data_IF_160262118173
#
_entry.id   IF_160262118173
#
_cell.length_a   1.000
_cell.length_b   1.000
_cell.length_c   1.000
_cell.angle_alpha   90.00
_cell.angle_beta   90.00
_cell.angle_gamma   90.00
#
_symmetry.space_group_name_H-M   'P 1'
#
loop_
_entity.id
_entity.type
_entity.pdbx_description
1 polymer ?
#
# COMPACT_ATOMS: atom_id res chain seq x y z
N UNK A 1 -5.19 -20.51 9.16
CA UNK A 1 -4.09 -19.35 8.23
C UNK A 1 -3.15 -19.36 8.81
N UNK A 2 -1.93 -19.04 8.79
CA UNK A 2 -0.90 -19.00 9.07
C UNK A 2 -0.32 -17.49 9.31
N UNK A 3 -0.26 -17.51 10.72
CA UNK A 3 -0.01 -15.75 11.47
C UNK A 3 1.70 -16.01 11.94
N UNK A 4 2.15 -14.68 11.32
CA UNK A 4 3.74 -14.39 12.29
C UNK A 4 3.38 -13.00 12.92
N UNK A 5 4.43 -13.10 14.01
CA UNK A 5 4.91 -12.07 15.00
C UNK A 5 6.05 -11.00 14.87
N UNK A 6 5.15 -10.14 14.14
CA UNK A 6 6.19 -8.43 13.85
C UNK A 6 6.17 -7.87 14.77
N UNK A 7 7.70 -7.74 15.58
CA UNK A 7 7.95 -6.46 16.50
C UNK A 7 8.13 -5.14 15.62
N UNK A 8 7.66 -4.48 16.36
CA UNK A 8 7.59 -3.17 15.84
C UNK A 8 7.81 -2.51 16.68
N UNK A 9 8.42 -1.27 16.74
CA UNK A 9 8.60 0.44 17.80
C UNK A 9 7.77 0.86 18.21
N UNK A 10 6.72 1.21 17.19
CA UNK A 10 5.68 1.95 17.97
C UNK A 10 4.69 0.93 17.83
N UNK A 11 3.91 -0.17 17.83
CA UNK A 11 3.30 -1.15 18.34
C UNK A 11 3.31 -2.80 19.13
N UNK A 12 4.55 -2.75 19.63
CA UNK A 12 5.21 -3.59 19.85
C UNK A 12 5.07 -4.50 18.69
N UNK A 13 4.66 -5.93 19.63
CA UNK A 13 4.65 -7.02 18.80
C UNK A 13 3.03 -7.10 18.50
N UNK A 14 3.16 -7.64 17.24
CA UNK A 14 1.90 -6.97 16.29
C UNK A 14 1.53 -8.50 15.52
N UNK A 15 0.47 -9.50 15.47
CA UNK A 15 0.19 -10.37 14.85
C UNK A 15 -0.65 -10.73 13.29
N UNK A 16 0.65 -10.82 12.20
CA UNK A 16 0.30 -10.57 10.74
C UNK A 16 -0.32 -11.89 9.76
N UNK A 17 -1.19 -11.73 9.32
CA UNK A 17 -1.15 -13.15 8.52
C UNK A 17 -0.70 -13.05 7.46
N UNK A 18 0.23 -14.06 7.47
CA UNK A 18 1.15 -14.07 6.49
C UNK A 18 0.66 -13.98 4.61
N UNK A 19 -0.68 -14.05 4.79
CA UNK A 19 -1.11 -14.13 3.59
C UNK A 19 -1.48 -12.45 2.89
N UNK A 20 -1.32 -11.33 3.78
CA UNK A 20 -0.82 -10.06 3.86
C UNK A 20 0.41 -8.98 3.99
N UNK A 21 1.12 -9.94 4.17
CA UNK A 21 2.52 -9.87 3.69
C UNK A 21 2.48 -9.33 2.02
N UNK A 22 3.20 -7.66 2.29
CA UNK A 22 3.40 -7.48 0.61
C UNK A 22 5.04 -7.77 0.37
N UNK A 23 5.08 -8.38 -0.51
CA UNK A 23 6.80 -8.72 -0.93
C UNK A 23 7.36 -8.18 -2.15
N UNK A 24 8.20 -7.20 -1.44
CA UNK A 24 9.03 -6.69 -2.55
C UNK A 24 10.82 -7.32 -2.84
N UNK A 25 10.44 -8.30 -4.00
CA UNK A 25 11.56 -9.15 -3.89
C UNK A 25 12.83 -8.16 -4.18
N UNK A 26 13.04 -6.84 -4.78
CA UNK A 26 13.83 -6.05 -4.72
C UNK A 26 14.16 -4.93 -3.94
N UNK A 27 13.55 -5.48 -2.54
CA UNK A 27 13.52 -4.43 -1.70
C UNK A 27 12.81 -3.03 -1.99
N UNK A 28 12.46 -1.88 -1.69
CA UNK A 28 12.00 -0.89 -1.72
C UNK A 28 13.06 0.57 -2.02
N UNK A 29 12.98 1.52 -3.14
CA UNK A 29 14.30 2.52 -3.44
C UNK A 29 14.63 3.07 -2.13
N UNK A 30 15.90 3.16 -1.71
CA UNK A 30 16.77 3.26 -0.45
C UNK A 30 16.98 2.06 0.45
N UNK A 31 15.79 1.25 0.24
CA UNK A 31 15.86 0.01 1.54
C UNK A 31 15.83 -1.37 0.66
N UNK A 32 16.90 -1.76 -0.47
CA UNK A 32 17.11 -2.18 -1.30
C UNK A 32 17.38 -4.06 -0.21
N UNK A 33 17.63 -4.01 0.72
CA UNK A 33 17.84 -5.07 1.79
C UNK A 33 16.20 -5.51 2.66
N UNK A 34 15.61 -4.65 2.08
CA UNK A 34 13.88 -4.73 3.00
C UNK A 34 12.65 -4.95 2.47
N UNK A 35 12.37 -6.88 2.29
CA UNK A 35 11.76 -7.49 1.83
C UNK A 35 10.38 -7.15 1.66
N UNK A 36 10.65 -8.11 3.05
CA UNK A 36 9.15 -7.86 3.44
C UNK A 36 7.74 -6.84 4.43
N UNK A 37 6.98 -6.48 3.85
CA UNK A 37 6.65 -5.58 5.04
C UNK A 37 4.93 -5.68 4.96
N UNK A 38 4.09 -5.17 6.24
CA UNK A 38 2.79 -5.26 6.54
C UNK A 38 2.40 -3.72 6.53
N UNK A 39 0.71 -3.60 6.45
CA UNK A 39 -0.07 -2.42 6.66
C UNK A 39 -0.42 -2.39 7.92
N UNK A 40 0.07 -1.58 8.82
CA UNK A 40 -0.65 -1.27 9.95
C UNK A 40 -1.62 -0.14 9.98
N UNK A 41 -3.14 -0.21 10.48
CA UNK A 41 -3.46 1.07 10.76
C UNK A 41 -2.89 2.12 11.67
N UNK A 42 -3.24 2.99 11.55
CA UNK A 42 -2.97 4.48 12.76
C UNK A 42 -4.28 4.90 13.20
N UNK A 43 -4.16 4.26 14.66
CA UNK A 43 -5.34 4.49 15.64
C UNK A 43 -5.75 5.78 15.56
N UNK A 44 -4.92 6.38 15.38
CA UNK A 44 -5.22 8.45 15.35
C UNK A 44 -5.64 8.97 14.34
N UNK A 45 -5.12 8.58 13.68
CA UNK A 45 -5.59 8.84 12.12
C UNK A 45 -6.19 8.06 10.98
N UNK A 46 -7.06 7.87 10.47
CA UNK A 46 -7.93 7.09 9.86
C UNK A 46 -7.39 6.78 8.32
N UNK A 47 -6.73 7.94 7.76
CA UNK A 47 -6.31 8.31 6.54
C UNK A 47 -4.61 7.36 6.61
N UNK A 48 -4.16 7.14 7.80
CA UNK A 48 -2.56 7.29 7.48
C UNK A 48 -3.06 5.92 7.83
N UNK A 49 -1.29 5.22 6.82
CA UNK A 49 -1.32 3.63 7.52
C UNK A 49 0.20 3.95 7.70
N UNK A 50 0.47 2.82 8.12
CA UNK A 50 2.12 2.54 8.15
C UNK A 50 2.50 1.30 7.58
N UNK A 51 3.63 1.62 6.19
CA UNK A 51 4.60 0.71 6.15
C UNK A 51 5.23 -0.21 6.81
N UNK A 52 5.20 -0.68 7.63
CA UNK A 52 5.88 -1.47 8.52
C UNK A 52 6.72 -2.62 7.62
N UNK A 53 8.18 -2.21 7.97
CA UNK A 53 9.00 -3.45 7.70
C UNK A 53 8.96 -4.55 9.11
N UNK A 54 9.09 -5.75 7.89
CA UNK A 54 8.83 -7.27 8.70
C UNK A 54 10.42 -7.84 9.28
N UNK A 55 11.08 -7.03 9.01
CA UNK A 55 12.55 -7.72 9.43
C UNK A 55 13.38 -6.48 10.25
N UNK A 56 12.75 -5.37 10.27
CA UNK A 56 13.42 -3.89 10.56
C UNK A 56 12.01 -3.08 11.65
N UNK A 57 12.51 -3.73 13.23
CA UNK A 57 11.07 -2.80 14.00
C UNK A 57 11.20 -1.48 14.26
N UNK A 58 12.65 -0.43 13.64
CA UNK A 58 12.68 0.88 13.96
C UNK A 58 11.79 1.04 12.15
N UNK A 59 11.89 0.55 10.85
CA UNK A 59 11.43 1.33 10.24
C UNK A 59 10.02 0.50 9.49
N UNK A 60 9.38 1.86 9.70
CA UNK A 60 8.56 2.20 9.22
C UNK A 60 8.20 3.38 8.58
N UNK A 61 6.97 3.24 7.56
CA UNK A 61 6.83 4.87 6.74
C UNK A 61 5.28 5.09 6.91
N UNK A 62 5.15 6.23 7.27
CA UNK A 62 3.69 6.64 6.79
C UNK A 62 3.00 6.94 5.45
N UNK A 63 1.87 6.26 4.75
CA UNK A 63 1.40 6.41 3.57
C UNK A 63 0.18 6.43 4.16
N UNK A 64 -0.66 7.23 2.80
CA UNK A 64 -1.72 7.34 2.88
C UNK A 64 -2.56 7.25 1.59
N UNK A 65 -3.71 6.87 1.04
CA UNK A 65 -4.11 6.38 0.30
C UNK A 65 -4.09 8.28 -0.78
N UNK A 66 -3.65 8.18 -1.90
CA UNK A 66 -3.71 9.65 -2.54
C UNK A 66 -4.97 10.29 -3.03
N UNK A 67 -5.98 9.60 -3.19
CA UNK A 67 -7.55 10.04 -4.02
C UNK A 67 -8.08 10.54 -2.61
N UNK A 68 -7.77 10.47 -1.45
CA UNK A 68 -7.93 11.34 -0.41
C UNK A 68 -7.43 12.08 -0.38
N UNK A 69 -6.56 12.64 -0.66
CA UNK A 69 -5.45 13.93 -0.48
C UNK A 69 -5.84 14.82 -1.75
N UNK A 70 -5.49 13.78 -3.17
CA UNK A 70 -5.47 14.53 -4.19
C UNK A 70 -6.16 14.42 -5.32
N UNK A 71 -7.18 15.21 -5.68
CA UNK A 71 -8.50 14.93 -6.29
C UNK A 71 -8.13 13.89 -8.03
N UNK A 72 -7.46 14.42 -8.19
CA UNK A 72 -6.66 14.21 -9.81
C UNK A 72 -4.76 13.84 -9.67
N UNK A 73 -4.49 12.84 -8.45
CA UNK A 73 -3.67 12.20 -8.74
C UNK A 73 -3.86 10.92 -10.18
N UNK A 74 -3.01 10.92 -10.85
CA UNK A 74 -2.57 10.14 -11.75
C UNK A 74 -1.47 9.27 -11.73
N UNK A 75 -1.46 7.77 -11.36
CA UNK A 75 -0.32 7.22 -11.53
C UNK A 75 -0.20 5.85 -13.04
N UNK A 76 0.60 6.50 -13.91
CA UNK A 76 0.64 5.66 -15.28
C UNK A 76 1.53 4.80 -14.51
N UNK A 77 1.67 3.19 -14.88
CA UNK A 77 2.37 2.00 -14.99
C UNK A 77 2.53 0.99 -16.18
N UNK A 78 3.91 1.24 -16.24
CA UNK A 78 4.18 0.88 -17.13
C UNK A 78 4.00 -0.54 -17.88
N UNK A 79 3.91 -1.27 -18.93
CA UNK A 79 3.10 -3.06 -18.72
C UNK A 79 4.61 -4.06 -18.24
N UNK A 80 5.54 -3.36 -18.51
CA UNK A 80 6.81 -4.31 -17.51
C UNK A 80 6.30 -4.48 -16.10
N UNK A 81 6.35 -2.94 -15.27
CA UNK A 81 5.78 -3.38 -14.33
C UNK A 81 4.87 -3.84 -13.61
N UNK A 82 3.68 -3.85 -14.37
CA UNK A 82 2.21 -4.89 -14.19
C UNK A 82 2.71 -6.62 -14.51
N UNK A 83 3.68 -6.47 -15.30
CA UNK A 83 3.84 -8.05 -15.48
C UNK A 83 4.70 -8.17 -13.97
N UNK A 84 6.03 -7.71 -14.09
CA UNK A 84 6.43 -7.69 -12.53
C UNK A 84 5.86 -7.77 -10.84
N UNK A 85 4.61 -7.00 -10.97
CA UNK A 85 3.59 -7.10 -10.04
C UNK A 85 2.99 -8.27 -10.22
N UNK A 86 2.72 -9.17 -11.09
CA UNK A 86 1.70 -10.07 -11.84
C UNK A 86 0.14 -9.35 -11.51
N UNK A 87 0.27 -8.18 -11.83
CA UNK A 87 -1.16 -7.99 -12.27
C UNK A 87 -2.03 -7.80 -13.38
N UNK A 88 -3.16 -8.62 -13.15
CA UNK A 88 -4.20 -8.53 -14.48
C UNK A 88 -4.57 -7.42 -14.84
N UNK A 89 -4.87 -7.52 -15.80
CA UNK A 89 -6.35 -6.39 -16.42
C UNK A 89 -7.79 -6.41 -15.47
N UNK A 90 -8.01 -7.24 -14.90
CA UNK A 90 -9.31 -7.52 -14.35
C UNK A 90 -8.47 -6.81 -12.35
N UNK A 91 -6.96 -6.59 -12.43
CA UNK A 91 -6.55 -6.45 -10.79
C UNK A 91 -6.10 -4.33 -11.38
N UNK A 92 -6.00 -4.24 -13.17
CA UNK A 92 -6.43 -2.59 -12.93
C UNK A 92 -6.92 -1.95 -12.14
N UNK A 93 -6.07 -0.82 -11.27
CA UNK A 93 -7.14 0.62 -10.53
C UNK A 93 -8.00 1.10 -11.76
N UNK A 94 -9.09 1.20 -12.59
CA UNK A 94 -9.34 1.90 -13.81
C UNK A 94 -8.59 1.88 -14.85
N UNK A 95 -9.85 1.47 -15.73
CA UNK A 95 -9.19 1.10 -17.11
C UNK A 95 -8.67 2.20 -18.02
N UNK A 96 -7.32 2.13 -18.75
CA UNK A 96 -7.19 2.54 -19.77
C UNK A 96 -5.97 3.86 -19.65
N UNK A 97 -4.91 3.79 -19.31
CA UNK A 97 -4.00 4.49 -20.00
C UNK A 97 -4.01 6.19 -18.26
N UNK A 98 -4.93 6.46 -17.88
CA UNK A 98 -3.90 6.82 -16.83
C UNK A 98 -5.17 6.81 -15.25
N UNK A 99 -4.37 5.77 -14.37
CA UNK A 99 -4.37 5.93 -13.26
C UNK A 99 -5.76 6.77 -12.53
N UNK A 100 -6.66 7.69 -12.98
CA UNK A 100 -7.85 8.30 -12.05
C UNK A 100 -9.19 7.65 -11.99
N UNK A 101 -9.10 7.23 -10.84
CA UNK A 101 -10.82 6.88 -10.82
C UNK A 101 -12.08 8.17 -10.77
N UNK A 102 -12.14 8.55 -11.41
CA UNK A 102 -13.19 9.97 -12.11
C UNK A 102 -14.08 9.46 -11.58
N UNK A 103 -14.89 9.56 -10.17
CA UNK A 103 -16.17 8.51 -9.95
C UNK A 103 -17.22 8.87 -9.00
N UNK A 104 -17.68 10.46 -8.68
CA UNK A 104 -18.95 10.76 -7.76
C UNK A 104 -19.51 11.95 -8.23
N UNK A 105 -21.01 11.35 -9.31
CA UNK A 105 -21.59 12.03 -10.23
C UNK A 105 -22.60 11.99 -9.13
N UNK A 106 -23.63 13.52 -9.26
CA UNK A 106 -23.79 14.06 -7.92
C UNK A 106 -25.35 14.36 -7.41
N UNK A 107 -25.33 15.00 -5.75
CA UNK A 107 -26.27 14.90 -5.53
C UNK A 107 -25.85 15.64 -4.42
N UNK A 108 -27.20 16.96 -4.26
CA UNK A 108 -28.07 17.64 -4.20
C UNK A 108 -27.62 19.22 -3.97
N UNK A 109 -29.01 20.17 -4.86
CA UNK A 109 -28.45 21.42 -4.69
C UNK A 109 -28.78 22.00 -3.78
N UNK A 110 -28.41 23.86 -3.98
CA UNK A 110 -29.13 24.37 -3.27
C UNK A 110 -29.17 25.71 -4.53
#
# INVERSE_FOLDING_TARGET
MKTLKVNTTRFGEVDVSEERLILAPKGLLGFRGQTQWCLLHDERNPVVWWLQSVDNPDLAMMIADPDVIFEDFLVTVSPEDLEDLRMSDADRFGDGDSVGHGGRHPTRGR
#
